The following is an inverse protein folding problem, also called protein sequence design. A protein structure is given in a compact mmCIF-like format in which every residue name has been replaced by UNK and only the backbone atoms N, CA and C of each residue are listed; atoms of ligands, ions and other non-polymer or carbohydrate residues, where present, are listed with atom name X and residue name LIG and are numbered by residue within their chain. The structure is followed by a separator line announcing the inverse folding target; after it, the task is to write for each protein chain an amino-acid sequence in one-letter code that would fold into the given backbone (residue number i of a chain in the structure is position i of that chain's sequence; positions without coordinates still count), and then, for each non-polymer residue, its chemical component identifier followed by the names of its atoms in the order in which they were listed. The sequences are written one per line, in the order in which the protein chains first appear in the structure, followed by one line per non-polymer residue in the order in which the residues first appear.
data_IF_771566894004
#
_entry.id   IF_771566894004
#
_cell.length_a   1.000
_cell.length_b   1.000
_cell.length_c   1.000
_cell.angle_alpha   90.00
_cell.angle_beta   90.00
_cell.angle_gamma   90.00
#
_symmetry.space_group_name_H-M   'P 1'
#
loop_
_entity.id
_entity.type
_entity.pdbx_description
1 polymer ?
#
# COMPACT_ATOMS: atom_id res chain seq x y z
N UNK A 1 6.15 27.39 39.08
CA UNK A 1 5.11 26.92 38.24
C UNK A 1 5.34 27.53 37.02
N UNK A 2 5.56 27.36 36.06
CA UNK A 2 6.08 28.25 34.63
C UNK A 2 4.28 27.92 33.63
N UNK A 3 3.29 28.76 34.36
CA UNK A 3 1.81 29.05 33.82
C UNK A 3 1.71 28.89 31.82
N UNK A 4 2.87 29.81 31.85
CA UNK A 4 2.45 30.52 30.34
C UNK A 4 3.64 30.20 29.29
N UNK A 5 3.76 30.10 28.40
CA UNK A 5 4.44 29.94 26.96
C UNK A 5 3.97 30.40 26.03
N UNK A 6 4.96 31.34 25.61
CA UNK A 6 4.43 32.14 24.41
C UNK A 6 5.36 31.42 23.07
N UNK A 7 4.78 31.06 21.91
CA UNK A 7 5.65 30.96 20.62
C UNK A 7 5.54 31.97 19.97
N UNK A 8 6.80 32.21 19.59
CA UNK A 8 7.10 33.09 18.33
C UNK A 8 7.25 32.36 16.80
N UNK A 9 6.83 33.17 15.88
CA UNK A 9 7.02 32.54 14.80
C UNK A 9 9.30 32.54 14.70
N UNK A 10 9.09 31.15 14.00
CA UNK A 10 10.54 31.47 13.47
C UNK A 10 11.07 31.32 12.07
N UNK A 11 12.16 31.66 12.13
CA UNK A 11 12.53 32.00 10.40
C UNK A 11 12.05 30.68 9.58
N UNK A 12 11.74 30.94 7.86
CA UNK A 12 11.29 30.16 7.40
C UNK A 12 12.24 29.69 6.65
N UNK A 13 12.84 28.01 6.15
CA UNK A 13 13.26 27.83 5.00
C UNK A 13 13.71 28.22 3.78
N UNK A 14 14.57 28.79 3.62
CA UNK A 14 14.20 29.13 1.75
C UNK A 14 13.75 28.01 0.99
N UNK A 15 12.98 28.83 0.10
CA UNK A 15 12.07 27.80 -1.24
C UNK A 15 12.98 26.41 -2.16
N UNK A 16 14.15 27.07 -1.80
CA UNK A 16 15.02 26.27 -2.78
C UNK A 16 15.67 25.06 -1.94
N UNK A 17 15.67 25.24 -0.95
CA UNK A 17 16.55 23.89 0.18
C UNK A 17 15.64 23.04 0.46
N UNK A 18 16.31 21.32 0.18
CA UNK A 18 15.41 20.70 0.63
C UNK A 18 15.99 19.88 1.78
N UNK A 19 15.47 19.55 3.00
CA UNK A 19 15.71 18.25 4.02
C UNK A 19 16.22 17.16 3.66
N UNK A 20 17.24 17.19 3.92
CA UNK A 20 17.98 15.71 3.89
C UNK A 20 17.34 14.38 4.15
N UNK A 21 16.56 14.67 5.32
CA UNK A 21 15.90 13.51 5.59
C UNK A 21 14.25 13.42 5.35
N UNK A 22 13.89 14.29 4.22
CA UNK A 22 12.65 14.16 3.98
C UNK A 22 12.53 12.78 2.49
N UNK A 23 11.45 12.73 2.61
CA UNK A 23 11.07 11.70 1.08
C UNK A 23 10.43 12.78 0.70
N UNK A 24 10.87 12.94 -1.14
CA UNK A 24 10.23 14.09 -1.63
C UNK A 24 9.91 13.25 -3.22
N UNK A 25 7.88 14.08 -3.03
CA UNK A 25 7.40 13.42 -4.42
C UNK A 25 7.34 14.79 -5.71
N UNK A 26 8.04 14.84 -7.02
CA UNK A 26 8.04 15.40 -7.98
C UNK A 26 7.03 15.54 -8.71
N UNK A 27 6.15 16.39 -8.86
CA UNK A 27 4.82 16.66 -9.75
C UNK A 27 5.05 17.76 -10.67
N UNK A 28 4.63 17.68 -11.74
CA UNK A 28 4.75 18.39 -12.69
C UNK A 28 4.06 19.54 -12.66
N UNK A 29 3.00 19.49 -11.74
CA UNK A 29 2.20 21.44 -11.85
C UNK A 29 2.51 21.59 -10.27
N UNK A 30 2.50 20.84 -9.38
CA UNK A 30 2.42 21.20 -8.04
C UNK A 30 3.74 21.52 -7.65
N UNK A 31 5.26 20.81 -8.18
CA UNK A 31 6.53 20.97 -8.10
C UNK A 31 7.11 20.01 -7.04
N UNK A 32 7.74 20.39 -6.03
CA UNK A 32 8.92 19.29 -5.21
C UNK A 32 7.77 19.50 -3.80
N UNK A 33 7.22 18.33 -2.93
CA UNK A 33 6.94 18.52 -2.11
C UNK A 33 6.97 16.81 -1.73
N UNK A 34 6.80 17.13 0.25
CA UNK A 34 7.32 16.30 1.12
C UNK A 34 6.33 15.00 0.70
N UNK A 35 6.24 13.44 0.83
CA UNK A 35 5.50 12.82 1.25
C UNK A 35 4.79 12.79 2.25
N UNK A 36 3.68 12.30 2.74
CA UNK A 36 2.75 12.66 4.01
C UNK A 36 2.42 11.30 4.10
N UNK A 37 2.19 10.69 5.44
CA UNK A 37 1.65 9.41 5.65
C UNK A 37 0.07 9.49 5.17
N UNK A 38 0.03 8.03 5.13
CA UNK A 38 -1.33 7.61 4.50
C UNK A 38 -1.77 6.91 5.88
N UNK A 39 -3.25 7.12 6.99
CA UNK A 39 -3.53 6.65 7.85
C UNK A 39 -4.14 5.10 7.51
N UNK A 40 -4.19 4.99 6.41
CA UNK A 40 -4.76 3.29 5.83
C UNK A 40 -3.70 2.64 5.62
N UNK A 41 -2.93 3.21 4.82
CA UNK A 41 -1.29 2.41 4.58
C UNK A 41 -0.48 2.33 5.35
N UNK A 42 0.40 1.49 5.36
CA UNK A 42 1.99 1.58 6.15
C UNK A 42 3.13 2.19 4.89
N UNK A 43 4.02 2.80 5.34
CA UNK A 43 5.39 3.81 4.66
C UNK A 43 5.73 1.83 3.87
N UNK A 44 5.91 0.89 4.34
CA UNK A 44 6.46 -0.16 3.42
C UNK A 44 6.12 -0.63 2.30
N UNK A 45 4.95 -0.35 1.74
CA UNK A 45 4.35 -0.52 0.46
C UNK A 45 5.25 0.34 -0.31
N UNK A 46 5.56 1.26 -0.04
CA UNK A 46 6.60 1.88 -1.06
C UNK A 46 8.00 2.14 -0.93
N UNK A 47 7.93 1.26 -0.34
CA UNK A 47 10.11 1.53 0.29
C UNK A 47 11.04 1.48 -0.56
N UNK A 48 10.97 0.58 -1.73
CA UNK A 48 11.58 1.05 -2.68
C UNK A 48 11.65 2.11 -3.52
N UNK A 49 10.94 2.52 -3.11
CA UNK A 49 10.74 4.97 -3.62
C UNK A 49 11.91 5.48 -2.27
N UNK A 50 12.13 4.42 -1.63
CA UNK A 50 12.63 5.20 -0.43
C UNK A 50 14.42 4.95 -1.03
N UNK A 51 14.86 3.70 -1.69
CA UNK A 51 16.37 3.74 -2.05
C UNK A 51 16.58 4.17 -3.17
N UNK A 52 15.60 4.65 -4.19
CA UNK A 52 16.24 5.24 -5.82
C UNK A 52 14.98 5.98 -6.13
N UNK A 53 15.37 7.14 -6.94
CA UNK A 53 14.07 7.84 -7.85
C UNK A 53 13.54 7.00 -8.81
N UNK A 54 12.42 6.37 -8.15
CA UNK A 54 11.52 6.00 -9.39
C UNK A 54 10.40 6.75 -9.96
N UNK A 55 9.54 6.52 -11.37
CA UNK A 55 8.74 6.68 -12.15
C UNK A 55 7.42 6.35 -11.36
N UNK A 56 6.19 7.15 -10.87
CA UNK A 56 5.49 6.64 -10.36
C UNK A 56 4.01 7.06 -11.60
N UNK A 57 2.92 6.96 -11.29
CA UNK A 57 2.23 6.96 -11.76
C UNK A 57 1.63 8.43 -11.78
N UNK A 58 1.13 9.32 -13.18
CA UNK A 58 0.54 10.47 -13.21
C UNK A 58 1.75 11.56 -13.55
N UNK A 59 3.13 11.23 -13.75
CA UNK A 59 4.01 12.01 -14.26
C UNK A 59 4.89 12.09 -12.69
N UNK A 60 4.43 11.82 -12.34
CA UNK A 60 4.98 11.87 -10.61
C UNK A 60 6.21 11.37 -10.45
N UNK A 61 7.31 11.83 -10.02
CA UNK A 61 8.80 11.19 -9.66
C UNK A 61 9.18 11.29 -8.55
N UNK A 62 9.12 10.17 -7.53
CA UNK A 62 9.52 9.89 -6.64
C UNK A 62 11.26 10.53 -6.04
N UNK A 63 11.67 11.25 -4.90
CA UNK A 63 13.19 11.62 -4.32
C UNK A 63 13.28 11.15 -2.91
N UNK A 64 14.32 9.97 -3.31
CA UNK A 64 14.39 9.80 -1.91
C UNK A 64 15.45 10.73 -1.17
N UNK A 65 15.12 10.26 0.67
CA UNK A 65 15.93 11.30 1.29
C UNK A 65 17.13 11.00 0.68
N UNK A 66 18.02 12.50 0.57
CA UNK A 66 19.78 12.45 0.36
C UNK A 66 20.13 12.15 1.97
N UNK A 67 20.30 11.23 2.60
CA UNK A 67 21.07 10.20 3.60
C UNK A 67 20.96 8.65 3.34
N UNK A 68 19.73 8.72 2.53
CA UNK A 68 19.79 7.32 1.50
C UNK A 68 21.10 7.53 0.55
N UNK A 69 21.07 8.47 -0.29
CA UNK A 69 22.11 8.67 -1.49
C UNK A 69 23.50 8.95 -0.15
N UNK A 70 23.54 9.49 0.31
CA UNK A 70 24.80 9.47 1.08
C UNK A 70 25.59 7.78 1.47
N UNK A 71 24.41 7.43 2.38
CA UNK A 71 25.24 5.91 2.39
C UNK A 71 25.29 4.92 1.46
N UNK A 72 24.73 5.32 -0.01
CA UNK A 72 24.84 4.21 -0.98
C UNK A 72 26.26 5.09 -1.18
N UNK A 73 26.59 5.91 -1.19
CA UNK A 73 27.97 6.51 -1.13
C UNK A 73 29.38 5.69 -0.22
N UNK A 74 28.81 6.05 0.85
CA UNK A 74 29.58 5.01 1.48
C UNK A 74 29.99 3.30 1.47
N UNK A 75 28.38 2.96 1.18
CA UNK A 75 28.81 1.37 0.34
C UNK A 75 29.55 1.22 -0.80
N UNK A 76 29.33 1.78 -1.60
CA UNK A 76 29.38 1.40 -3.08
C UNK A 76 30.79 2.51 -3.44
N UNK A 77 30.99 3.61 -3.22
CA UNK A 77 32.16 4.10 -3.68
C UNK A 77 33.17 4.49 -2.55
N UNK A 78 32.93 4.73 -1.77
CA UNK A 78 33.91 4.32 -0.33
C UNK A 78 34.53 3.29 0.24
N UNK A 79 33.34 2.75 -0.33
CA UNK A 79 33.35 1.06 0.52
C UNK A 79 33.54 1.16 2.14
N UNK A 80 33.22 1.77 2.82
CA UNK A 80 33.43 2.28 4.46
C UNK A 80 32.19 0.92 5.09
N UNK A 81 31.04 0.86 4.00
CA UNK A 81 30.28 0.07 4.49
C UNK A 81 29.86 -1.34 3.93
N UNK A 82 29.58 -2.53 4.47
CA UNK A 82 29.33 -3.68 3.74
C UNK A 82 27.94 -3.74 2.97
N UNK A 83 27.98 -4.33 2.02
CA UNK A 83 26.18 -4.37 1.36
C UNK A 83 25.71 -5.69 2.15
N UNK A 84 26.17 -6.32 3.24
CA UNK A 84 25.62 -7.45 4.02
C UNK A 84 24.82 -6.66 5.41
N UNK A 85 25.60 -5.39 5.49
CA UNK A 85 24.77 -4.57 6.74
C UNK A 85 23.25 -4.14 6.69
N UNK A 86 22.71 -4.82 7.37
CA UNK A 86 21.15 -4.16 7.47
C UNK A 86 21.18 -3.34 9.03
N UNK A 87 20.42 -2.13 8.35
CA UNK A 87 19.93 -1.39 9.35
C UNK A 87 18.60 -1.29 9.75
N UNK A 88 18.02 -0.32 10.42
CA UNK A 88 16.67 0.02 10.53
C UNK A 88 16.34 1.35 9.91
N UNK A 89 15.28 1.05 9.11
CA UNK A 89 15.00 2.65 8.70
C UNK A 89 13.42 3.04 9.55
N UNK A 90 13.56 4.13 10.05
CA UNK A 90 12.74 5.01 10.78
C UNK A 90 12.23 6.25 10.08
N UNK A 91 10.91 6.16 10.39
CA UNK A 91 10.01 6.95 9.36
C UNK A 91 9.38 8.10 10.43
N UNK A 92 9.16 9.22 10.57
CA UNK A 92 8.60 9.88 11.72
C UNK A 92 7.93 11.25 10.73
N UNK A 93 6.52 11.19 11.17
CA UNK A 93 6.01 12.04 10.84
C UNK A 93 4.16 12.44 11.16
N UNK A 94 4.36 13.71 10.96
CA UNK A 94 3.10 14.13 11.56
C UNK A 94 1.93 14.41 10.48
N UNK A 95 0.39 13.62 10.84
CA UNK A 95 -0.52 14.61 9.47
C UNK A 95 -0.76 15.83 10.17
N UNK A 96 -1.52 16.66 9.22
CA UNK A 96 -1.99 17.89 10.12
C UNK A 96 -3.12 17.86 9.15
N UNK A 97 -4.40 18.84 9.60
CA UNK A 97 -5.45 19.45 8.73
C UNK A 97 -5.16 20.97 9.41
N UNK A 98 -4.65 21.88 8.20
CA UNK A 98 -4.27 23.37 9.12
C UNK A 98 -3.30 23.63 10.42
N UNK A 99 -3.87 23.96 11.24
CA UNK A 99 -3.10 24.22 12.71
C UNK A 99 -3.52 22.69 13.77
N UNK A 100 -4.28 21.82 12.78
CA UNK A 100 -4.63 20.55 13.90
C UNK A 100 -3.95 19.77 13.51
N UNK A 101 -3.48 19.14 15.03
CA UNK A 101 -2.76 17.48 14.78
C UNK A 101 -3.44 16.72 14.77
N UNK A 102 -3.10 15.74 13.38
CA UNK A 102 -4.55 14.84 13.79
C UNK A 102 -4.20 13.64 14.28
N UNK A 103 -2.69 13.05 13.39
CA UNK A 103 -1.86 12.38 14.82
C UNK A 103 -0.67 12.41 14.47
N UNK A 104 0.19 11.52 14.58
CA UNK A 104 1.49 11.57 14.91
C UNK A 104 2.01 10.19 14.97
N UNK A 105 2.92 9.58 13.66
CA UNK A 105 3.19 8.01 13.59
C UNK A 105 4.55 8.15 13.48
N UNK A 106 4.94 6.83 13.69
CA UNK A 106 6.33 6.27 13.61
C UNK A 106 6.27 4.98 12.96
N UNK A 107 6.93 4.77 11.95
CA UNK A 107 7.51 3.61 11.20
C UNK A 107 8.31 3.12 11.32
N UNK A 108 9.07 1.68 11.28
CA UNK A 108 10.37 1.07 10.34
C UNK A 108 10.40 -0.31 10.64
N UNK A 109 11.46 -0.47 9.37
CA UNK A 109 11.79 -1.36 8.64
C UNK A 109 13.06 -1.81 8.48
N UNK A 110 13.42 -2.95 8.21
CA UNK A 110 14.42 -3.76 8.04
C UNK A 110 15.25 -2.52 6.85
N UNK A 111 16.03 -2.39 6.71
CA UNK A 111 17.34 -1.35 5.32
C UNK A 111 18.45 -2.65 5.59
N UNK A 112 18.34 -3.59 4.29
CA UNK A 112 19.48 -4.17 4.02
C UNK A 112 20.20 -3.03 2.70
N UNK A 113 21.34 -3.11 2.97
CA UNK A 113 22.39 -1.63 2.05
C UNK A 113 22.53 -2.29 1.19
N UNK A 114 22.64 -3.83 0.79
CA UNK A 114 22.63 -3.84 -1.09
C UNK A 114 21.30 -3.09 -1.93
N UNK A 115 19.99 -3.08 -1.47
CA UNK A 115 19.12 -2.52 -1.79
C UNK A 115 19.26 -1.04 -2.23
N UNK A 116 20.73 -0.31 -2.00
CA UNK A 116 20.53 0.94 -2.70
C UNK A 116 21.89 0.90 -3.63
N UNK A 117 22.71 -0.53 -3.96
CA UNK A 117 22.86 -0.85 -4.89
C UNK A 117 22.95 -1.64 -6.16
N UNK A 118 22.10 -2.56 -5.66
CA UNK A 118 21.52 -3.61 -6.75
C UNK A 118 20.55 -3.22 -7.35
N UNK A 119 20.44 -2.77 -8.67
CA UNK A 119 19.19 -2.38 -9.29
C UNK A 119 18.38 -3.62 -9.64
N UNK A 120 18.92 -4.47 -9.67
CA UNK A 120 18.27 -6.19 -10.29
C UNK A 120 17.61 -6.44 -8.95
N UNK A 121 17.62 -5.98 -7.55
CA UNK A 121 17.37 -6.70 -6.70
C UNK A 121 16.34 -5.92 -6.13
N UNK A 122 16.28 -4.37 -6.53
CA UNK A 122 15.40 -3.13 -5.91
C UNK A 122 14.01 -3.16 -6.91
N UNK A 123 14.16 -3.72 -8.65
CA UNK A 123 12.99 -4.03 -9.60
C UNK A 123 12.49 -4.91 -8.67
N UNK A 124 12.90 -6.00 -8.15
CA UNK A 124 12.26 -7.42 -7.99
C UNK A 124 11.38 -7.16 -6.40
N UNK A 125 12.11 -6.41 -5.38
CA UNK A 125 11.20 -5.87 -4.25
C UNK A 125 10.53 -4.69 -5.08
N UNK A 126 10.17 -3.95 -5.93
CA UNK A 126 8.87 -3.08 -6.13
C UNK A 126 8.47 -3.91 -7.28
N UNK A 127 8.23 -5.05 -8.28
CA UNK A 127 7.45 -6.09 -8.38
C UNK A 127 6.40 -6.61 -7.51
N UNK A 128 7.01 -7.17 -6.44
CA UNK A 128 6.51 -8.05 -5.41
C UNK A 128 5.70 -7.21 -4.56
N UNK A 129 6.28 -5.74 -4.57
CA UNK A 129 5.23 -4.70 -3.67
C UNK A 129 4.44 -3.99 -4.50
N UNK A 130 4.16 -3.99 -5.48
CA UNK A 130 2.93 -3.74 -7.19
C UNK A 130 2.04 -5.02 -7.09
N UNK A 131 2.58 -6.04 -6.57
CA UNK A 131 1.52 -7.27 -6.46
C UNK A 131 0.57 -7.22 -5.16
N UNK A 132 1.27 -6.43 -4.30
CA UNK A 132 0.23 -6.14 -3.14
C UNK A 132 -0.87 -5.19 -3.10
N UNK A 133 -0.12 -4.31 -4.01
CA UNK A 133 -0.98 -2.99 -4.26
C UNK A 133 -2.39 -3.37 -5.80
N UNK A 134 -2.23 -4.66 -6.60
CA UNK A 134 -2.84 -5.25 -7.29
C UNK A 134 -3.81 -6.06 -6.65
N UNK A 135 -3.42 -6.63 -5.60
CA UNK A 135 -4.08 -7.79 -4.60
C UNK A 135 -4.96 -6.37 -4.07
N UNK A 136 -4.97 -5.90 -3.22
CA UNK A 136 -5.16 -4.91 -2.65
C UNK A 136 -7.07 -4.00 -3.88
N UNK A 137 -6.18 -3.99 -4.67
CA UNK A 137 -7.05 -3.42 -5.67
C UNK A 137 -8.36 -4.57 -5.94
N UNK A 138 -8.17 -5.92 -6.26
CA UNK A 138 -9.27 -6.65 -6.73
C UNK A 138 -9.60 -7.20 -5.40
N UNK A 139 -9.04 -7.26 -4.31
CA UNK A 139 -10.04 -7.43 -2.85
C UNK A 139 -10.89 -6.28 -2.95
N UNK A 140 -10.52 -5.29 -3.12
CA UNK A 140 -12.07 -4.08 -2.90
C UNK A 140 -12.49 -4.62 -3.92
N UNK A 141 -12.18 -4.98 -5.45
CA UNK A 141 -13.27 -4.98 -5.97
C UNK A 141 -13.85 -6.38 -6.28
N UNK A 142 -13.62 -7.28 -5.01
CA UNK A 142 -14.45 -8.42 -4.98
C UNK A 142 -15.63 -7.83 -3.87
N UNK A 143 -15.49 -7.32 -2.90
CA UNK A 143 -16.01 -6.51 -1.84
C UNK A 143 -17.35 -5.78 -2.44
N UNK A 144 -16.72 -4.83 -3.15
CA UNK A 144 -17.62 -4.11 -4.48
C UNK A 144 -18.76 -5.03 -5.12
N UNK A 145 -18.39 -6.33 -5.51
CA UNK A 145 -19.63 -7.64 -5.68
C UNK A 145 -20.25 -7.94 -5.06
N UNK A 146 -20.02 -8.31 -3.88
CA UNK A 146 -20.29 -8.31 -2.27
C UNK A 146 -21.92 -7.27 -2.01
N UNK A 147 -21.05 -6.09 -2.23
CA UNK A 147 -21.87 -5.05 -2.12
C UNK A 147 -23.26 -4.44 -3.20
N UNK A 148 -22.44 -5.04 -4.43
CA UNK A 148 -23.65 -4.81 -5.58
C UNK A 148 -24.64 -5.82 -5.52
N UNK A 149 -24.19 -7.07 -5.18
CA UNK A 149 -25.51 -8.19 -4.57
C UNK A 149 -26.39 -8.06 -3.43
N UNK A 150 -25.65 -7.10 -2.79
CA UNK A 150 -26.73 -6.80 -1.25
C UNK A 150 -27.75 -5.49 -1.66
N UNK A 151 -26.90 -4.46 -2.24
CA UNK A 151 -27.65 -3.32 -2.39
C UNK A 151 -28.20 -3.13 -3.74
N UNK A 152 -28.22 -3.65 -5.02
CA UNK A 152 -28.95 -3.48 -5.74
C UNK A 152 -30.06 -4.59 -5.95
N UNK A 153 -31.61 -4.17 -6.06
CA UNK A 153 -32.13 -5.26 -6.41
C UNK A 153 -32.66 -6.48 -7.04
N UNK A 154 -31.98 -6.04 -8.49
CA UNK A 154 -32.25 -6.91 -8.81
C UNK A 154 -30.70 -7.06 -9.68
N UNK A 155 -29.39 -7.46 -9.20
CA UNK A 155 -28.64 -7.55 -9.94
C UNK A 155 -28.22 -8.44 -10.70
N UNK A 156 -29.08 -9.13 -11.42
CA UNK A 156 -28.65 -10.68 -12.29
C UNK A 156 -28.75 -9.39 -13.52
N UNK A 157 -30.04 -8.62 -13.74
CA UNK A 157 -31.02 -7.88 -14.77
C UNK A 157 -30.03 -6.84 -15.26
N UNK A 158 -29.12 -6.42 -14.03
CA UNK A 158 -28.37 -4.87 -14.46
C UNK A 158 -26.48 -5.55 -14.92
N UNK A 159 -26.02 -6.44 -14.62
CA UNK A 159 -24.94 -7.65 -14.58
C UNK A 159 -23.53 -6.65 -14.09
N UNK A 160 -22.83 -6.81 -13.22
CA UNK A 160 -21.85 -6.52 -12.66
C UNK A 160 -20.70 -5.26 -13.60
N UNK A 161 -20.47 -6.20 -14.91
CA UNK A 161 -20.02 -5.18 -16.11
C UNK A 161 -20.97 -3.92 -16.92
N UNK A 162 -21.75 -3.82 -16.40
CA UNK A 162 -22.85 -2.86 -16.92
C UNK A 162 -23.02 -1.39 -15.83
N UNK A 163 -22.66 -2.29 -14.17
CA UNK A 163 -23.58 -1.29 -13.21
C UNK A 163 -22.85 0.02 -13.05
N UNK A 164 -21.33 0.79 -13.77
CA UNK A 164 -20.76 1.30 -13.48
C UNK A 164 -19.88 1.44 -12.18
N UNK A 165 -19.96 0.57 -11.64
CA UNK A 165 -19.03 0.17 -10.94
C UNK A 165 -17.91 -0.01 -10.59
N UNK A 166 -17.44 -0.18 -12.13
CA UNK A 166 -16.04 -0.15 -12.93
C UNK A 166 -16.07 1.30 -13.09
N UNK A 167 -15.18 2.44 -13.29
CA UNK A 167 -14.99 3.71 -13.35
C UNK A 167 -15.19 3.85 -15.04
N UNK A 168 -14.60 2.73 -15.89
CA UNK A 168 -15.22 2.85 -17.43
C UNK A 168 -16.33 2.00 -17.85
N UNK A 169 -17.30 1.51 -16.99
CA UNK A 169 -18.51 0.58 -17.65
C UNK A 169 -19.66 2.21 -17.10
N UNK A 170 -20.64 1.75 -18.28
CA UNK A 170 -21.46 2.63 -18.23
C UNK A 170 -22.40 2.98 -16.99
N UNK A 171 -23.11 4.18 -16.20
CA UNK A 171 -23.56 4.18 -15.20
C UNK A 171 -25.19 3.79 -15.00
N UNK A 172 -25.15 2.45 -14.73
CA UNK A 172 -26.55 2.21 -15.02
C UNK A 172 -27.42 2.25 -13.30
N UNK A 173 -26.73 2.08 -12.61
CA UNK A 173 -26.56 2.22 -11.46
C UNK A 173 -27.04 3.35 -10.40
N UNK A 174 -28.22 3.79 -9.73
CA UNK A 174 -28.29 5.17 -9.48
C UNK A 174 -27.14 5.65 -8.26
N UNK A 175 -27.13 7.14 -7.99
CA UNK A 175 -25.49 7.19 -7.23
C UNK A 175 -25.63 6.68 -5.46
N UNK A 176 -27.15 6.87 -5.38
CA UNK A 176 -27.65 6.21 -3.78
C UNK A 176 -26.50 5.14 -3.46
N UNK A 177 -27.33 4.00 -4.44
CA UNK A 177 -26.98 2.87 -4.74
C UNK A 177 -25.31 2.24 -4.78
N UNK A 178 -24.54 3.47 -5.39
CA UNK A 178 -23.34 3.45 -5.42
C UNK A 178 -22.23 4.02 -4.27
N UNK A 179 -22.98 4.81 -3.25
CA UNK A 179 -22.82 5.52 -2.34
C UNK A 179 -23.14 4.32 -1.13
N UNK A 180 -23.90 3.27 -1.19
CA UNK A 180 -24.36 2.34 -0.07
C UNK A 180 -23.09 1.39 -0.28
N UNK A 181 -23.13 0.54 -1.24
CA UNK A 181 -21.83 -0.04 -2.04
C UNK A 181 -20.67 0.37 -1.58
N UNK A 182 -20.10 1.53 -1.94
CA UNK A 182 -18.72 1.99 -0.93
C UNK A 182 -19.00 2.27 0.34
N UNK A 183 -19.50 2.68 1.02
CA UNK A 183 -19.88 2.83 2.57
C UNK A 183 -19.62 0.87 3.27
N UNK A 184 -20.43 0.49 2.66
CA UNK A 184 -20.09 -1.22 2.72
C UNK A 184 -18.88 -1.70 2.62
N UNK A 185 -17.76 -1.42 1.35
CA UNK A 185 -17.03 -1.44 1.24
C UNK A 185 -15.70 -1.05 2.10
N UNK A 186 -16.32 0.09 2.97
CA UNK A 186 -15.59 1.29 3.93
C UNK A 186 -15.40 0.53 5.39
N UNK A 187 -16.94 0.06 5.06
CA UNK A 187 -17.12 -0.42 7.01
C UNK A 187 -16.49 -1.65 6.71
N UNK A 188 -16.21 -2.65 6.30
CA UNK A 188 -15.53 -3.79 6.06
C UNK A 188 -13.80 -3.89 6.59
N UNK A 189 -13.52 -2.25 6.47
CA UNK A 189 -12.41 -2.35 6.64
C UNK A 189 -10.98 -3.63 5.87
N UNK A 190 -11.42 -3.59 4.95
CA UNK A 190 -10.74 -5.02 4.83
C UNK A 190 -9.29 -4.26 4.19
N UNK A 191 -9.34 -3.62 3.17
CA UNK A 191 -8.11 -3.06 3.19
C UNK A 191 -7.38 -3.05 4.04
N UNK A 192 -7.91 -2.38 5.52
CA UNK A 192 -7.00 -1.57 6.40
C UNK A 192 -6.37 -3.53 6.96
N UNK A 193 -7.09 -4.29 7.22
CA UNK A 193 -6.88 -5.69 7.73
C UNK A 193 -5.79 -6.33 6.70
N UNK A 194 -5.79 -6.40 5.20
CA UNK A 194 -4.66 -6.70 4.31
C UNK A 194 -3.82 -5.76 4.53
N UNK A 195 -3.74 -4.71 5.08
CA UNK A 195 -1.98 -4.07 4.42
C UNK A 195 -1.66 -4.06 5.88
N UNK A 196 -2.37 -4.65 7.02
CA UNK A 196 -1.66 -4.71 9.06
C UNK A 196 -1.02 -5.82 9.00
N UNK A 197 -2.23 -7.09 8.32
CA UNK A 197 -1.01 -8.38 8.02
C UNK A 197 -0.02 -8.84 7.14
N UNK A 198 0.28 -7.69 6.19
CA UNK A 198 1.64 -8.05 5.47
C UNK A 198 2.31 -7.30 6.18
N UNK A 199 2.56 -6.45 7.48
CA UNK A 199 3.53 -5.70 7.85
C UNK A 199 4.61 -6.60 8.23
N UNK A 200 4.27 -7.34 8.77
CA UNK A 200 5.20 -8.55 9.86
C UNK A 200 5.87 -9.56 8.76
N UNK A 201 5.32 -9.74 7.26
CA UNK A 201 5.53 -10.73 6.46
C UNK A 201 6.56 -9.86 6.03
N UNK A 202 6.53 -8.52 5.58
CA UNK A 202 6.92 -7.86 4.96
C UNK A 202 8.76 -7.21 5.62
N UNK A 203 8.72 -7.36 6.51
CA UNK A 203 9.44 -7.11 7.42
C UNK A 203 11.08 -7.95 7.42
N UNK A 204 10.01 -9.32 7.13
CA UNK A 204 10.96 -10.51 6.63
C UNK A 204 10.96 -11.07 5.57
N UNK A 205 10.30 -10.43 4.83
CA UNK A 205 10.44 -10.39 3.03
C UNK A 205 11.66 -9.59 2.97
N UNK A 206 11.97 -8.73 3.13
CA UNK A 206 12.91 -7.37 2.55
C UNK A 206 14.43 -7.73 2.97
N UNK A 207 14.39 -9.07 4.12
CA UNK A 207 15.61 -9.68 4.40
C UNK A 207 15.95 -10.74 3.14
N UNK A 208 14.94 -11.94 3.58
CA UNK A 208 15.25 -12.78 2.73
C UNK A 208 15.16 -12.66 1.47
N UNK A 209 15.12 -11.46 0.63
CA UNK A 209 15.09 -11.24 -1.03
C UNK A 209 16.23 -10.64 -0.88
N UNK A 210 17.24 -9.96 0.66
CA UNK A 210 18.56 -9.95 0.04
C UNK A 210 19.42 -10.63 0.63
N UNK A 211 18.87 -11.71 1.01
CA UNK A 211 20.31 -12.87 1.41
C UNK A 211 20.34 -13.73 0.78
N UNK A 212 19.71 -14.34 -0.40
CA UNK A 212 20.52 -14.77 -1.64
C UNK A 212 19.52 -15.99 -1.73
N UNK A 213 18.23 -16.47 -1.96
CA UNK A 213 17.78 -17.27 -2.91
C UNK A 213 15.83 -16.41 -3.37
N UNK A 214 16.50 -15.34 -4.42
CA UNK A 214 14.91 -14.53 -4.77
C UNK A 214 14.19 -15.32 -4.83
N UNK A 215 14.38 -16.37 -5.51
CA UNK A 215 12.89 -17.53 -5.74
C UNK A 215 12.29 -18.02 -5.12
N UNK A 216 13.04 -18.57 -3.60
CA UNK A 216 12.71 -18.79 -2.68
C UNK A 216 11.76 -17.61 -2.09
N UNK A 217 11.72 -16.96 -1.63
CA UNK A 217 11.41 -15.47 -1.48
C UNK A 217 10.67 -14.77 -1.78
N UNK A 218 10.29 -14.56 -3.32
CA UNK A 218 9.63 -14.22 -3.88
C UNK A 218 7.80 -15.68 -4.12
N UNK A 219 7.99 -16.36 -3.69
CA UNK A 219 7.07 -17.20 -3.79
C UNK A 219 6.25 -17.41 -2.61
N UNK A 220 7.29 -17.45 -1.43
CA UNK A 220 6.85 -17.04 0.23
C UNK A 220 5.91 -15.74 0.03
N UNK A 221 6.49 -14.70 -0.07
CA UNK A 221 5.85 -13.60 -0.43
C UNK A 221 4.40 -13.34 -0.96
N UNK A 222 4.54 -13.95 -2.27
CA UNK A 222 3.36 -14.71 -2.76
C UNK A 222 2.09 -15.50 -1.88
N UNK A 223 2.33 -16.19 -1.27
CA UNK A 223 2.13 -17.06 -0.62
C UNK A 223 1.57 -15.94 0.68
N UNK A 224 2.28 -15.02 1.13
CA UNK A 224 1.86 -13.86 2.47
C UNK A 224 0.42 -13.68 2.03
N UNK A 225 0.61 -12.47 0.82
CA UNK A 225 -0.23 -12.10 -0.02
C UNK A 225 -1.40 -12.76 0.19
N UNK A 226 -1.41 -14.27 -0.34
CA UNK A 226 -2.88 -14.58 -0.62
C UNK A 226 -3.57 -14.88 0.69
N UNK A 227 -2.78 -14.99 1.68
CA UNK A 227 -3.18 -15.41 3.06
C UNK A 227 -3.41 -14.19 3.60
N UNK A 228 -3.45 -13.10 3.32
CA UNK A 228 -3.73 -11.94 3.78
C UNK A 228 -4.86 -11.44 3.32
N UNK A 229 -4.90 -11.74 2.04
CA UNK A 229 -5.96 -11.22 0.87
C UNK A 229 -7.15 -11.78 1.28
N UNK A 230 -7.30 -13.36 1.49
CA UNK A 230 -8.33 -14.16 1.38
C UNK A 230 -8.76 -14.02 3.47
N UNK A 231 -7.73 -13.67 4.16
CA UNK A 231 -8.04 -13.34 5.76
C UNK A 231 -9.09 -11.96 5.58
N UNK A 232 -8.87 -10.67 5.24
CA UNK A 232 -9.00 -9.61 4.73
C UNK A 232 -10.69 -9.82 4.23
N UNK A 233 -10.77 -10.64 3.37
CA UNK A 233 -12.38 -11.04 2.55
C UNK A 233 -12.59 -12.23 3.88
N UNK A 234 -12.58 -12.79 4.48
CA UNK A 234 -13.00 -13.81 5.54
C UNK A 234 -13.48 -12.92 6.77
N UNK A 235 -12.77 -11.90 7.14
CA UNK A 235 -13.64 -10.80 7.80
C UNK A 235 -14.23 -10.05 7.29
N UNK A 236 -14.46 -9.74 6.41
CA UNK A 236 -15.28 -8.81 5.31
C UNK A 236 -16.98 -9.60 5.18
N UNK A 237 -16.56 -11.09 4.98
CA UNK A 237 -17.55 -11.54 4.99
C UNK A 237 -18.30 -11.73 6.44
N UNK A 238 -18.00 -11.54 7.18
CA UNK A 238 -18.24 -11.54 8.74
C UNK A 238 -19.50 -10.46 8.90
N UNK A 239 -19.71 -9.18 8.19
CA UNK A 239 -20.56 -8.10 8.31
C UNK A 239 -21.62 -8.26 7.21
N UNK A 240 -21.62 -9.15 6.10
CA UNK A 240 -22.76 -9.76 5.28
C UNK A 240 -23.63 -10.00 5.41
N UNK A 241 -24.28 -10.31 6.96
CA UNK A 241 -25.63 -10.84 7.25
C UNK A 241 -25.94 -12.13 7.23
N UNK A 242 -26.35 -13.04 7.45
CA UNK A 242 -26.99 -14.39 7.65
C UNK A 242 -28.55 -14.32 6.45
N UNK A 243 -28.19 -13.92 5.00
CA UNK A 243 -29.43 -13.96 4.08
C UNK A 243 -28.81 -14.63 2.65
N UNK A 244 -30.16 -15.66 2.28
CA UNK A 244 -29.94 -16.07 1.06
C UNK A 244 -29.19 -15.13 0.35
N UNK A 245 -29.07 -13.91 -0.40
CA UNK A 245 -28.87 -12.94 -0.81
C UNK A 245 -27.53 -12.90 -0.34
N UNK A 246 -27.27 -12.23 0.89
CA UNK A 246 -25.91 -12.46 1.24
C UNK A 246 -24.99 -13.56 1.15
N UNK A 247 -25.65 -15.18 1.19
CA UNK A 247 -24.35 -15.94 1.11
C UNK A 247 -24.42 -15.95 -0.94
N UNK A 248 -25.20 -15.42 -1.54
CA UNK A 248 -24.86 -15.62 -3.07
C UNK A 248 -24.02 -14.24 -3.10
N UNK A 249 -24.22 -13.11 -2.70
CA UNK A 249 -23.06 -12.19 -2.63
C UNK A 249 -21.61 -12.52 -2.67
N UNK A 250 -21.85 -13.08 -1.79
CA UNK A 250 -20.16 -13.72 -0.91
C UNK A 250 -19.67 -14.31 -1.90
N UNK A 251 -20.33 -15.59 -2.21
CA UNK A 251 -20.20 -16.74 -3.19
C UNK A 251 -19.47 -16.01 -4.84
N UNK A 252 -19.90 -14.78 -4.83
CA UNK A 252 -19.65 -14.17 -6.59
C UNK A 252 -18.45 -13.48 -6.19
N UNK A 253 -18.21 -12.49 -4.68
CA UNK A 253 -16.91 -12.15 -4.30
C UNK A 253 -15.65 -13.25 -3.88
N UNK A 254 -16.01 -13.76 -3.56
CA UNK A 254 -15.17 -14.91 -3.47
C UNK A 254 -14.25 -15.46 -4.62
N UNK A 255 -15.64 -16.40 -5.78
CA UNK A 255 -15.46 -16.64 -6.91
C UNK A 255 -14.11 -15.76 -7.99
N UNK A 256 -14.83 -14.37 -7.88
CA UNK A 256 -14.01 -13.35 -8.54
C UNK A 256 -12.95 -13.25 -7.66
N UNK A 257 -12.25 -12.88 -6.28
CA UNK A 257 -11.07 -12.96 -5.63
C UNK A 257 -10.38 -14.36 -6.03
N UNK A 258 -10.76 -15.27 -5.86
CA UNK A 258 -9.95 -16.24 -5.81
C UNK A 258 -9.34 -16.95 -7.52
N UNK A 259 -10.09 -16.18 -8.40
CA UNK A 259 -9.79 -16.21 -9.73
C UNK A 259 -8.38 -15.10 -10.21
N UNK A 260 -8.51 -13.84 -9.45
CA UNK A 260 -7.96 -13.06 -9.47
C UNK A 260 -6.27 -13.11 -9.01
N UNK A 261 -6.84 -13.67 -7.71
CA UNK A 261 -5.37 -14.27 -6.87
C UNK A 261 -4.69 -15.42 -7.43
N UNK A 262 -5.46 -16.58 -8.82
CA UNK A 262 -4.60 -17.75 -9.20
C UNK A 262 -3.62 -17.16 -10.61
N UNK A 263 -4.48 -15.57 -11.47
CA UNK A 263 -4.08 -15.58 -12.59
C UNK A 263 -2.72 -14.37 -11.88
N UNK A 264 -2.52 -14.12 -10.81
CA UNK A 264 -1.63 -13.19 -10.10
C UNK A 264 -0.63 -13.87 -9.86
N UNK A 265 -0.68 -14.95 -8.63
CA UNK A 265 -0.27 -15.02 -7.56
C UNK A 265 0.40 -16.99 -8.25
N UNK A 266 -0.33 -17.42 -9.69
CA UNK A 266 0.23 -18.46 -9.96
C UNK A 266 -1.07 -19.65 -9.08
N UNK A 267 -1.54 -20.91 -9.82
CA UNK A 267 -2.58 -21.61 -8.61
C UNK A 267 -1.99 -21.95 -7.53
N UNK A 268 -3.15 -22.23 -6.24
CA UNK A 268 -2.86 -22.32 -5.07
C UNK A 268 -2.88 -24.49 -5.72
N UNK A 269 -1.47 -24.51 -4.44
CA UNK A 269 -1.02 -26.23 -4.87
C UNK A 269 -2.27 -27.01 -4.02
N UNK A 270 -2.76 -27.81 -4.67
CA UNK A 270 -4.02 -28.99 -3.86
C UNK A 270 -3.19 -29.30 -2.95
N UNK A 271 -3.03 -29.43 -1.32
CA UNK A 271 -2.84 -29.86 -0.60
C UNK A 271 -3.39 -31.12 -0.59
#
# INVERSE_FOLDING_TARGET
MVGQWQVGGGALLATGISDPLKFYMKDVKIGLYPYQFDESRGLWPNSYALFAPVKLRNDRTSIPPATFTHIKLLTSEAKLLEHSVVFRCKAMGQSKDQGKVEYLREEGFPLPLRYLVDDALREKLQDALLLCDSTAFHLRGALRRIGFYLYTANPDDTGWDTAGINPRAPKKIGDLARADIDNWVRHTEAGIYFWSAMDAPFQEFIIRLADEDSDEAANWWRRQVRVAAKGAFGKAREYAHESERAYRAVIEGEGYLTYQLNQMLGKEAKI
#
